data_IF_263861284782
#
_entry.id   IF_263861284782
#
_cell.length_a   1.000
_cell.length_b   1.000
_cell.length_c   1.000
_cell.angle_alpha   90.00
_cell.angle_beta   90.00
_cell.angle_gamma   90.00
#
_symmetry.space_group_name_H-M   'P 1'
#
loop_
_entity.id
_entity.type
_entity.pdbx_description
1 polymer ?
#
# COMPACT_ATOMS: atom_id res chain seq x y z
N UNK A 1 22.14 24.93 3.82
CA UNK A 1 21.43 24.78 2.50
C UNK A 1 22.25 23.43 2.45
N UNK A 2 23.24 23.51 1.66
CA UNK A 2 24.17 22.30 1.49
C UNK A 2 24.34 20.80 2.06
N UNK A 3 24.41 21.23 3.33
CA UNK A 3 24.58 20.34 4.52
C UNK A 3 22.77 19.63 5.08
N UNK A 4 22.04 20.23 5.00
CA UNK A 4 20.64 19.94 5.42
C UNK A 4 20.06 19.22 4.52
N UNK A 5 20.31 19.62 2.94
CA UNK A 5 19.65 18.70 2.09
C UNK A 5 20.55 17.51 1.65
N UNK A 6 21.94 17.09 1.86
CA UNK A 6 22.23 16.15 2.32
C UNK A 6 21.94 15.22 3.44
N UNK A 7 21.55 15.92 4.46
CA UNK A 7 20.40 15.36 5.85
C UNK A 7 19.66 14.60 5.07
N UNK A 8 18.49 15.39 4.84
CA UNK A 8 17.51 14.82 3.88
C UNK A 8 17.54 13.66 2.99
N UNK A 9 18.62 14.05 2.19
CA UNK A 9 18.78 12.68 1.27
C UNK A 9 18.93 11.66 1.98
N UNK A 10 20.16 11.59 2.81
CA UNK A 10 20.35 10.01 3.72
C UNK A 10 19.32 9.68 4.31
N UNK A 11 18.38 10.80 5.25
CA UNK A 11 16.90 10.68 5.83
C UNK A 11 16.20 9.72 4.72
N UNK A 12 15.71 10.20 3.15
CA UNK A 12 15.14 9.34 2.26
C UNK A 12 15.64 8.23 1.79
N UNK A 13 17.05 8.01 1.91
CA UNK A 13 17.81 6.96 1.46
C UNK A 13 17.52 5.84 2.47
N UNK A 14 17.54 5.94 4.03
CA UNK A 14 17.35 5.07 4.87
C UNK A 14 16.13 4.72 5.08
N UNK A 15 15.23 5.51 4.91
CA UNK A 15 13.56 4.84 4.64
C UNK A 15 13.37 4.05 3.64
N UNK A 16 14.34 4.39 2.37
CA UNK A 16 14.09 3.42 1.17
C UNK A 16 14.45 2.22 1.07
N UNK A 17 15.70 2.28 2.49
CA UNK A 17 15.89 1.11 2.16
C UNK A 17 15.18 -0.19 3.16
N UNK A 18 14.83 0.52 4.56
CA UNK A 18 13.99 0.16 5.26
C UNK A 18 12.45 -0.23 4.88
N UNK A 19 12.25 -0.19 3.73
CA UNK A 19 10.97 -0.85 2.53
C UNK A 19 11.76 -1.90 1.78
N UNK A 20 12.84 -1.76 1.17
CA UNK A 20 13.21 -2.72 0.10
C UNK A 20 14.46 -2.01 -0.31
N UNK A 21 16.31 -3.17 0.09
CA UNK A 21 17.21 -2.60 -0.35
C UNK A 21 17.26 -2.51 -1.95
N UNK A 22 16.49 -2.88 -2.98
CA UNK A 22 16.55 -2.31 -4.10
C UNK A 22 16.25 -1.67 -4.52
N UNK A 23 15.52 -0.18 -3.58
CA UNK A 23 15.24 0.90 -4.15
C UNK A 23 16.30 2.10 -3.82
N UNK A 24 17.67 1.41 -3.27
CA UNK A 24 18.58 2.76 -3.68
C UNK A 24 19.54 1.93 -5.24
N UNK A 25 19.67 0.90 -5.70
CA UNK A 25 20.33 0.01 -6.52
C UNK A 25 19.82 -0.10 -7.67
N UNK A 26 18.77 -0.07 -7.73
CA UNK A 26 17.50 -0.60 -9.33
C UNK A 26 16.21 -1.58 -8.82
N UNK A 27 15.04 -1.44 -9.11
CA UNK A 27 14.13 -2.24 -8.82
C UNK A 27 14.19 -3.72 -9.63
N UNK A 28 13.92 -4.50 -8.80
CA UNK A 28 14.06 -5.85 -9.25
C UNK A 28 13.08 -5.50 -10.68
N UNK A 29 13.26 -7.11 -11.68
CA UNK A 29 12.43 -6.71 -12.47
C UNK A 29 11.00 -7.64 -12.48
N UNK A 30 9.97 -7.46 -12.76
CA UNK A 30 8.64 -8.17 -12.49
C UNK A 30 8.69 -9.23 -12.44
N UNK A 31 8.05 -9.76 -11.47
CA UNK A 31 8.70 -11.41 -11.16
C UNK A 31 7.16 -12.22 -12.32
N UNK A 32 7.81 -13.26 -12.64
CA UNK A 32 6.72 -14.36 -13.49
C UNK A 32 6.25 -15.06 -13.29
N UNK A 33 6.63 -15.62 -11.46
CA UNK A 33 5.80 -16.26 -10.76
C UNK A 33 5.46 -15.96 -9.23
N UNK A 34 5.06 -16.88 -8.68
CA UNK A 34 4.71 -16.69 -7.30
C UNK A 34 5.90 -16.61 -5.97
N UNK A 35 7.05 -17.82 -6.65
CA UNK A 35 8.00 -17.98 -5.93
C UNK A 35 9.48 -17.01 -6.17
N UNK A 36 9.61 -16.05 -7.51
CA UNK A 36 9.78 -15.07 -7.62
C UNK A 36 9.50 -13.68 -6.90
N UNK A 37 8.12 -13.72 -6.86
CA UNK A 37 7.55 -12.83 -6.04
C UNK A 37 7.92 -12.69 -4.96
N UNK A 38 7.90 -13.63 -4.12
CA UNK A 38 8.49 -14.27 -2.79
C UNK A 38 9.84 -13.96 -2.39
N UNK A 39 10.62 -14.44 -3.25
CA UNK A 39 11.94 -13.99 -3.44
C UNK A 39 12.19 -12.53 -2.79
N UNK A 40 11.78 -11.84 -3.72
CA UNK A 40 11.57 -10.70 -3.87
C UNK A 40 11.34 -9.91 -2.25
N UNK A 41 10.19 -10.20 -2.05
CA UNK A 41 9.55 -9.56 -0.73
C UNK A 41 10.37 -10.21 -0.11
N UNK A 42 11.07 -11.27 0.33
CA UNK A 42 11.99 -12.10 1.52
C UNK A 42 12.89 -11.38 1.47
N UNK A 43 13.09 -10.13 0.58
CA UNK A 43 14.69 -9.36 1.08
C UNK A 43 14.31 -8.00 2.31
N UNK A 44 13.31 -7.79 2.25
CA UNK A 44 12.40 -6.81 2.79
C UNK A 44 11.90 -7.72 4.67
N UNK A 45 12.57 -7.23 5.53
CA UNK A 45 11.82 -7.82 6.76
C UNK A 45 10.54 -7.15 6.91
N UNK A 46 10.04 -5.82 6.69
CA UNK A 46 8.91 -5.00 6.66
C UNK A 46 7.47 -5.94 5.59
N UNK A 47 8.45 -6.26 4.27
CA UNK A 47 7.19 -6.90 3.35
C UNK A 47 7.34 -8.21 3.81
N UNK A 48 8.13 -9.25 4.61
CA UNK A 48 8.04 -10.38 5.10
C UNK A 48 6.70 -10.36 6.02
N UNK A 49 6.92 -9.30 6.93
CA UNK A 49 5.40 -9.32 8.05
C UNK A 49 4.51 -8.75 7.48
N UNK A 50 4.55 -8.04 6.99
CA UNK A 50 2.98 -7.76 5.57
C UNK A 50 2.54 -9.00 5.07
N UNK A 51 3.54 -9.76 4.02
CA UNK A 51 2.97 -10.82 3.28
C UNK A 51 2.26 -12.20 4.80
N UNK A 52 2.90 -12.05 5.93
CA UNK A 52 2.51 -13.10 7.04
C UNK A 52 0.94 -12.38 7.53
N UNK A 53 0.74 -10.87 7.61
CA UNK A 53 -0.17 -10.50 8.14
C UNK A 53 -1.61 -10.76 6.50
N UNK A 54 -1.12 -10.16 5.14
CA UNK A 54 -1.86 -10.41 4.43
C UNK A 54 -2.26 -11.72 4.29
N UNK A 55 -1.61 -12.90 4.36
CA UNK A 55 -2.25 -14.39 4.82
C UNK A 55 -3.12 -14.64 5.85
N UNK A 56 -3.24 -14.07 6.81
CA UNK A 56 -4.13 -14.22 7.64
C UNK A 56 -5.62 -13.37 7.31
N UNK A 57 -5.26 -12.29 6.97
CA UNK A 57 -6.92 -11.38 6.63
C UNK A 57 -7.31 -12.23 5.23
N UNK A 58 -6.47 -12.68 4.62
CA UNK A 58 -7.26 -13.31 3.21
C UNK A 58 -7.87 -15.15 4.31
N UNK A 59 -7.40 -15.76 5.13
CA UNK A 59 -8.07 -17.02 5.83
C UNK A 59 -9.58 -16.15 6.36
N UNK A 60 -9.47 -14.98 6.89
CA UNK A 60 -11.16 -14.30 7.51
C UNK A 60 -11.47 -13.84 5.95
N UNK A 61 -11.21 -14.04 4.96
CA UNK A 61 -11.97 -13.60 4.19
C UNK A 61 -11.97 -11.86 3.62
N UNK A 62 -11.40 -11.35 4.49
CA UNK A 62 -11.62 -9.67 4.57
C UNK A 62 -10.32 -8.97 3.53
N UNK A 63 -11.09 -7.69 3.39
CA UNK A 63 -10.32 -6.57 2.54
C UNK A 63 -9.27 -5.92 3.78
N UNK A 64 -8.20 -4.94 2.53
CA UNK A 64 -6.81 -4.45 3.47
C UNK A 64 -6.42 -3.55 2.46
N UNK A 65 -6.59 -2.20 3.17
CA UNK A 65 -5.85 -1.08 2.50
C UNK A 65 -4.07 -1.02 2.84
N UNK A 66 -3.25 -1.13 2.17
CA UNK A 66 -1.96 -1.04 2.12
C UNK A 66 -1.54 0.69 1.95
N UNK A 67 -1.61 1.53 2.98
CA UNK A 67 -0.47 2.56 2.72
C UNK A 67 0.87 2.55 2.50
N UNK A 68 1.45 3.06 1.05
CA UNK A 68 2.70 3.26 0.67
C UNK A 68 2.85 4.49 -0.30
N UNK A 69 3.91 5.35 0.47
CA UNK A 69 4.02 6.66 -0.47
C UNK A 69 5.51 6.24 -1.55
N UNK A 70 6.12 5.74 -0.85
CA UNK A 70 7.09 5.03 -2.28
C UNK A 70 6.14 4.91 -3.53
N UNK A 71 6.81 5.18 -4.70
CA UNK A 71 5.98 5.47 -6.12
C UNK A 71 6.29 4.41 -6.87
N UNK A 72 8.10 4.26 -6.88
CA UNK A 72 8.80 3.03 -7.42
C UNK A 72 8.09 1.55 -6.82
N UNK A 73 7.87 1.95 -5.23
CA UNK A 73 7.61 -0.30 -4.85
C UNK A 73 6.43 0.09 -5.38
N UNK A 74 5.34 0.41 -5.04
CA UNK A 74 3.78 0.45 -5.44
C UNK A 74 3.69 -0.69 -6.45
N UNK A 75 4.26 -0.27 -8.18
CA UNK A 75 3.56 -1.33 -8.83
C UNK A 75 4.39 -3.14 -8.52
N UNK A 76 5.51 -2.75 -8.45
CA UNK A 76 6.20 -4.08 -7.88
C UNK A 76 5.54 -4.83 -6.81
N UNK A 77 5.24 -4.27 -5.52
CA UNK A 77 4.42 -4.89 -4.51
C UNK A 77 3.06 -4.96 -4.95
N UNK A 78 2.23 -4.31 -5.92
CA UNK A 78 1.16 -4.78 -6.74
C UNK A 78 1.47 -6.07 -7.30
N UNK A 79 2.61 -5.99 -8.23
CA UNK A 79 2.94 -7.33 -8.65
C UNK A 79 3.30 -8.44 -8.23
N UNK A 80 3.84 -8.32 -7.28
CA UNK A 80 3.62 -9.15 -6.65
C UNK A 80 2.82 -9.68 -5.50
N UNK A 81 1.95 -8.92 -4.95
CA UNK A 81 0.89 -9.68 -4.45
C UNK A 81 -0.08 -9.90 -5.62
N UNK A 82 -0.42 -9.48 -7.02
CA UNK A 82 -0.86 -10.76 -7.70
C UNK A 82 -0.61 -11.75 -8.35
N UNK A 83 0.71 -12.12 -8.36
CA UNK A 83 1.43 -13.64 -8.28
C UNK A 83 1.02 -14.29 -7.48
N UNK A 84 1.29 -14.02 -6.13
CA UNK A 84 1.50 -14.62 -4.75
C UNK A 84 -0.55 -14.75 -4.35
N UNK A 85 -1.15 -13.86 -4.61
CA UNK A 85 -2.51 -14.46 -4.18
C UNK A 85 -3.40 -14.27 -5.28
N UNK A 86 -3.06 -14.44 -6.66
CA UNK A 86 -4.01 -14.47 -7.88
C UNK A 86 -4.77 -13.51 -8.02
N UNK A 87 -4.91 -12.57 -7.31
CA UNK A 87 -5.88 -11.47 -7.20
C UNK A 87 -5.51 -9.91 -7.66
N UNK A 88 -6.26 -9.19 -9.03
CA UNK A 88 -5.47 -7.73 -9.31
C UNK A 88 -5.24 -6.47 -8.07
N UNK A 89 -4.54 -6.67 -7.91
CA UNK A 89 -4.01 -5.26 -7.03
C UNK A 89 -4.22 -4.29 -7.60
N UNK A 90 -5.01 -3.44 -7.37
CA UNK A 90 -5.25 -1.32 -7.89
C UNK A 90 -4.39 -0.76 -6.70
N UNK A 91 -3.79 0.26 -7.60
CA UNK A 91 -3.13 1.56 -6.76
C UNK A 91 -3.25 2.99 -7.48
N UNK A 92 -4.02 3.48 -6.16
CA UNK A 92 -4.10 4.70 -6.37
C UNK A 92 -3.35 5.85 -5.82
N UNK A 93 -2.66 6.23 -6.26
CA UNK A 93 -1.56 7.66 -6.41
C UNK A 93 -1.75 9.26 -6.48
N UNK A 94 -1.29 10.31 -6.44
CA UNK A 94 -1.37 11.62 -7.21
C UNK A 94 -1.00 11.30 -8.82
N UNK A 95 -0.64 10.40 -9.87
CA UNK A 95 -0.65 10.05 -11.05
C UNK A 95 -2.38 9.65 -11.77
N UNK A 96 -3.15 8.81 -10.52
CA UNK A 96 -4.15 8.53 -10.90
C UNK A 96 -5.45 9.36 -10.77
N UNK A 97 -5.37 9.45 -12.15
CA UNK A 97 -6.48 10.99 -12.63
C UNK A 97 -7.92 10.60 -11.73
N UNK A 98 -8.50 11.28 -10.95
CA UNK A 98 -9.88 11.74 -10.62
C UNK A 98 -10.97 11.64 -11.48
N UNK A 99 -10.78 12.45 -12.68
CA UNK A 99 -11.91 12.20 -13.65
C UNK A 99 -11.05 12.04 -15.02
N UNK A 100 -11.55 11.11 -15.95
CA UNK A 100 -11.25 10.98 -16.86
C UNK A 100 -11.87 10.40 -18.33
N UNK A 101 -12.66 11.12 -19.31
CA UNK A 101 -13.69 10.85 -20.33
C UNK A 101 -13.62 9.50 -21.35
N UNK A 102 -11.87 9.44 -21.34
CA UNK A 102 -11.50 8.07 -21.91
C UNK A 102 -11.14 7.15 -21.58
N UNK A 103 -11.18 7.01 -20.06
CA UNK A 103 -10.81 5.86 -19.09
C UNK A 103 -11.05 6.11 -18.01
N UNK A 104 -12.73 5.62 -18.26
CA UNK A 104 -13.65 5.44 -16.61
C UNK A 104 -13.04 4.61 -15.96
N UNK A 105 -13.05 3.46 -16.14
CA UNK A 105 -12.76 2.33 -15.04
C UNK A 105 -11.01 2.80 -14.37
N UNK A 106 -10.38 4.02 -15.13
CA UNK A 106 -9.09 4.65 -14.39
C UNK A 106 -8.98 5.67 -13.55
N UNK A 107 -10.45 5.51 -13.16
CA UNK A 107 -10.71 6.63 -12.08
C UNK A 107 -10.14 6.02 -10.59
N UNK A 108 -9.94 7.43 -9.75
CA UNK A 108 -9.87 7.05 -8.67
C UNK A 108 -11.31 6.30 -8.19
N UNK A 109 -12.24 7.09 -8.60
CA UNK A 109 -13.68 6.62 -7.99
C UNK A 109 -13.91 4.99 -8.66
N UNK A 110 -13.93 5.11 -9.85
CA UNK A 110 -13.89 3.79 -10.25
C UNK A 110 -13.22 2.97 -9.56
N UNK A 111 -11.91 2.63 -9.64
CA UNK A 111 -11.01 1.73 -9.25
C UNK A 111 -11.76 1.26 -7.31
N UNK A 112 -12.14 2.65 -6.56
CA UNK A 112 -12.91 2.52 -5.11
C UNK A 112 -13.87 1.33 -5.31
N UNK A 113 -14.68 1.64 -6.07
CA UNK A 113 -15.99 1.46 -6.25
C UNK A 113 -15.47 -0.44 -6.99
N UNK A 114 -15.04 -0.81 -7.78
CA UNK A 114 -14.39 -1.98 -7.82
C UNK A 114 -13.84 -2.92 -6.61
N UNK A 115 -13.20 -2.33 -6.26
CA UNK A 115 -12.65 -2.68 -4.68
C UNK A 115 -13.79 -2.59 -3.23
N UNK A 116 -14.42 -1.76 -3.13
CA UNK A 116 -15.72 -1.90 -2.19
C UNK A 116 -17.00 -3.24 -2.54
N UNK A 117 -17.02 -2.97 -4.26
CA UNK A 117 -18.35 -3.90 -4.46
C UNK A 117 -17.40 -5.72 -5.09
N UNK A 118 -15.96 -5.63 -5.01
CA UNK A 118 -15.55 -7.06 -4.85
C UNK A 118 -16.13 -7.81 -3.45
N UNK A 119 -16.26 -8.97 -3.96
CA UNK A 119 -16.86 -10.15 -2.53
C UNK A 119 -15.29 -10.67 -2.09
N UNK A 120 -15.28 -10.93 -0.68
CA UNK A 120 -14.18 -11.79 0.15
C UNK A 120 -12.94 -11.15 0.23
N UNK A 121 -11.66 -11.50 -0.01
CA UNK A 121 -10.15 -10.78 0.30
C UNK A 121 -9.60 -9.89 -1.28
N UNK A 122 -9.57 -8.88 -0.39
CA UNK A 122 -9.19 -8.31 -1.67
C UNK A 122 -8.13 -7.07 -1.15
N UNK A 123 -7.38 -6.77 -2.02
CA UNK A 123 -6.43 -5.44 -1.45
C UNK A 123 -5.95 -4.32 -2.53
N UNK A 124 -5.79 -3.27 -2.13
CA UNK A 124 -5.58 -2.27 -2.27
C UNK A 124 -4.82 -1.01 -1.91
N UNK A 125 -3.61 -0.88 -2.81
CA UNK A 125 -2.44 0.01 -2.43
C UNK A 125 -2.76 1.66 -2.68
N UNK A 126 -2.57 2.54 -1.59
CA UNK A 126 -2.94 4.11 -1.28
C UNK A 126 -1.71 4.55 -1.28
N UNK A 127 -1.61 5.86 -2.08
CA UNK A 127 -0.68 6.82 -1.30
C UNK A 127 -1.74 7.50 -0.13
N UNK A 128 -0.93 7.76 0.99
CA UNK A 128 -1.85 8.65 2.01
C UNK A 128 -2.08 10.08 1.43
N UNK A 129 -1.74 10.12 0.49
CA UNK A 129 -2.12 12.01 0.20
C UNK A 129 -3.27 11.86 -1.26
N UNK A 130 -3.12 10.80 -1.33
CA UNK A 130 -4.29 10.55 -2.64
C UNK A 130 -5.48 10.41 -2.18
N UNK A 131 -5.24 9.70 -0.98
CA UNK A 131 -6.82 9.21 0.31
C UNK A 131 -7.43 9.94 1.25
N UNK A 132 -6.32 11.75 1.04
CA UNK A 132 -7.08 12.89 1.61
C UNK A 132 -7.89 13.53 1.15
N UNK A 133 -8.48 12.52 -0.58
CA UNK A 133 -9.65 13.41 -1.34
C UNK A 133 -10.66 12.92 -1.26
N UNK A 134 -11.46 13.13 -0.39
CA UNK A 134 -13.34 12.84 0.07
C UNK A 134 -13.13 11.25 -0.03
N UNK A 135 -12.16 10.64 -0.27
CA UNK A 135 -12.80 8.96 -0.17
C UNK A 135 -13.23 8.68 1.16
N UNK A 136 -13.97 7.43 1.11
CA UNK A 136 -14.90 6.27 1.92
C UNK A 136 -14.76 5.42 1.43
N UNK A 137 -14.06 4.04 2.49
CA UNK A 137 -13.59 3.15 2.23
C UNK A 137 -14.06 2.33 3.72
N UNK A 138 -15.42 2.40 3.49
CA UNK A 138 -15.88 1.01 4.67
C UNK A 138 -15.84 -0.42 5.03
N UNK A 139 -15.54 -0.91 3.63
CA UNK A 139 -15.82 -2.44 3.12
C UNK A 139 -14.48 -2.96 3.25
N UNK A 140 -13.19 -2.14 3.61
CA UNK A 140 -11.68 -2.81 4.63
C UNK A 140 -12.07 -2.46 5.89
N UNK A 141 -11.49 -3.57 6.42
CA UNK A 141 -11.46 -3.52 8.06
C UNK A 141 -10.03 -3.49 8.39
N UNK A 142 -9.09 -3.62 7.89
CA UNK A 142 -7.55 -3.69 7.57
C UNK A 142 -6.53 -2.51 7.16
N UNK A 143 -5.66 -2.06 7.69
CA UNK A 143 -5.15 -1.35 7.02
C UNK A 143 -3.66 -0.96 7.68
N UNK A 144 -3.15 -1.65 6.55
CA UNK A 144 -1.36 -1.41 7.06
C UNK A 144 -0.70 -0.44 6.67
N UNK A 145 0.22 0.24 7.42
CA UNK A 145 1.02 1.51 7.06
C UNK A 145 2.52 0.89 7.06
N UNK A 146 2.36 0.99 5.44
CA UNK A 146 3.68 0.17 5.29
C UNK A 146 5.33 0.93 5.56
N UNK A 147 4.89 2.46 5.26
CA UNK A 147 5.64 3.50 5.72
C UNK A 147 5.03 4.51 6.65
N UNK A 148 5.27 4.78 7.86
CA UNK A 148 5.24 5.78 8.46
C UNK A 148 5.23 7.74 8.11
N UNK A 149 4.54 7.94 7.96
CA UNK A 149 4.34 9.43 7.71
C UNK A 149 5.08 10.77 8.95
N UNK A 150 5.72 11.33 8.29
CA UNK A 150 6.75 12.14 8.69
C UNK A 150 5.50 13.13 10.12
N UNK A 151 4.34 13.34 9.43
CA UNK A 151 3.43 13.68 10.27
C UNK A 151 2.01 12.93 10.50
N UNK A 152 2.44 12.77 11.89
CA UNK A 152 1.30 11.56 12.38
C UNK A 152 -0.37 11.83 12.09
N UNK A 153 -0.56 13.03 11.94
CA UNK A 153 -1.85 13.42 11.53
C UNK A 153 -2.50 13.27 10.43
N UNK A 154 -1.35 13.36 9.16
CA UNK A 154 -1.72 12.73 7.85
C UNK A 154 -1.68 10.91 7.62
N UNK A 155 -0.84 10.19 8.80
CA UNK A 155 -1.56 9.08 8.88
C UNK A 155 -2.66 8.64 9.75
N UNK A 156 -2.93 9.54 10.94
CA UNK A 156 -4.27 9.04 11.22
C UNK A 156 -5.29 9.82 9.81
N UNK A 157 -5.60 10.77 9.40
CA UNK A 157 -6.41 11.07 8.80
C UNK A 157 -6.66 9.98 7.63
N UNK A 158 -5.43 9.62 6.76
CA UNK A 158 -5.39 8.41 6.25
C UNK A 158 -6.45 7.06 6.82
N UNK A 159 -6.28 6.78 7.76
CA UNK A 159 -6.84 5.76 8.39
C UNK A 159 -8.51 5.87 9.25
N UNK A 160 -8.71 7.45 9.47
CA UNK A 160 -10.14 7.80 9.88
C UNK A 160 -10.46 7.73 8.02
N UNK A 161 -10.17 7.68 7.03
CA UNK A 161 -11.29 7.02 5.65
C UNK A 161 -12.09 5.66 5.90
N UNK A 162 -10.89 4.71 6.35
CA UNK A 162 -11.84 3.38 6.79
C UNK A 162 -12.29 3.21 7.90
N UNK A 163 -11.74 4.26 8.98
CA UNK A 163 -12.78 3.90 10.27
C UNK A 163 -13.90 5.39 10.06
N UNK A 164 -14.79 5.06 9.75
CA UNK A 164 -16.00 6.36 9.56
C UNK A 164 -17.23 5.63 9.78
N UNK A 165 -17.86 7.01 9.80
CA UNK A 165 -19.38 6.05 10.11
C UNK A 165 -19.92 5.76 8.63
N UNK A 166 -20.67 4.17 9.40
CA UNK A 166 -21.10 3.17 8.38
C UNK A 166 -19.82 2.21 8.38
N UNK A 167 -18.89 2.25 9.19
CA UNK A 167 -18.04 0.94 8.76
C UNK A 167 -18.54 -0.16 10.46
N UNK A 168 -18.89 -1.40 9.64
CA UNK A 168 -19.45 -2.09 10.76
C UNK A 168 -18.59 -3.37 11.42
N UNK A 169 -17.27 -3.40 11.08
CA UNK A 169 -16.52 -4.35 11.91
C UNK A 169 -15.05 -3.51 12.20
N UNK A 170 -14.70 -4.28 13.46
CA UNK A 170 -13.64 -3.66 14.08
C UNK A 170 -12.75 -3.62 13.03
N UNK A 171 -12.03 -2.58 12.99
CA UNK A 171 -10.41 -2.02 12.19
C UNK A 171 -9.23 -2.07 13.02
N UNK A 172 -8.52 -2.92 12.23
CA UNK A 172 -7.00 -3.49 12.60
C UNK A 172 -6.17 -2.47 12.15
N UNK A 173 -5.15 -1.64 12.73
CA UNK A 173 -4.26 -1.05 12.40
C UNK A 173 -2.93 -2.12 12.41
N UNK A 174 -2.47 -2.05 11.33
CA UNK A 174 -0.62 -2.80 11.41
C UNK A 174 0.61 -1.29 11.06
N UNK A 175 0.99 -1.79 11.64
CA UNK A 175 2.34 -0.82 11.04
C UNK A 175 4.03 -2.09 11.56
N UNK A 176 3.70 -2.47 10.42
CA UNK A 176 4.98 -3.45 10.26
C UNK A 176 6.68 -2.38 10.65
N UNK A 177 7.47 -3.12 11.54
CA UNK A 177 8.82 -2.67 12.24
C UNK A 177 9.47 -3.74 11.69
N UNK A 178 10.62 -3.31 11.21
CA UNK A 178 12.09 -3.59 11.87
C UNK A 178 12.34 -3.22 13.46
N UNK A 179 12.51 -4.66 14.24
CA UNK A 179 13.35 -5.14 15.11
C UNK A 179 14.69 -5.26 14.59
N UNK A 180 15.78 -4.56 15.63
CA UNK A 180 16.81 -4.69 15.66
C UNK A 180 17.07 -6.07 16.34
#
# INVERSE_FOLDING_TARGET
EKREAAALKGLHEIRSVSLHPSLLGGLPTLPQSAEQAQSILNESGKLIKTLKILQKIKEKNEKVIIFLTNRKLQPVLAHCLLMIFNINVDVINGETKSFSENAINKTRKAILEKFCSSIGFNIIILSPLAAGVGLTITEANHVIHLERHWNPAKEAQATDRVYRIGQKKDVYIYLPTLIH
#
